data_IF_409310398115
#
_entry.id   IF_409310398115
#
_cell.length_a   1.000
_cell.length_b   1.000
_cell.length_c   1.000
_cell.angle_alpha   90.00
_cell.angle_beta   90.00
_cell.angle_gamma   90.00
#
_symmetry.space_group_name_H-M   'P 1'
#
loop_
_entity.id
_entity.type
_entity.pdbx_description
1 polymer ?
#
# COMPACT_ATOMS: atom_id res chain seq x y z
N UNK A 1 7.98 23.83 -11.79
CA UNK A 1 7.96 22.41 -10.98
C UNK A 1 6.75 21.95 -11.92
N UNK A 2 7.08 21.50 -12.97
CA UNK A 2 5.56 20.13 -13.52
C UNK A 2 4.96 19.23 -12.60
N UNK A 3 3.92 19.17 -11.61
CA UNK A 3 3.88 18.11 -11.23
C UNK A 3 3.93 16.52 -11.92
N UNK A 4 4.51 15.64 -12.05
CA UNK A 4 5.00 14.79 -12.68
C UNK A 4 3.83 13.60 -12.00
N UNK A 5 3.07 13.38 -12.72
CA UNK A 5 2.48 12.07 -12.01
C UNK A 5 2.02 10.67 -12.75
N UNK A 6 1.90 11.23 -13.80
CA UNK A 6 2.46 10.21 -14.60
C UNK A 6 3.44 9.57 -15.20
N UNK A 7 2.99 8.04 -15.02
CA UNK A 7 4.04 6.92 -14.72
C UNK A 7 5.18 6.74 -15.78
N UNK A 8 4.90 6.97 -16.70
CA UNK A 8 5.82 6.96 -18.44
C UNK A 8 6.39 8.44 -18.85
N UNK A 9 6.42 9.37 -17.33
CA UNK A 9 7.32 10.17 -17.72
C UNK A 9 8.49 10.32 -17.38
N UNK A 10 9.84 10.64 -18.14
CA UNK A 10 11.23 10.48 -17.55
C UNK A 10 11.58 10.74 -16.54
N UNK A 11 10.79 12.16 -15.89
CA UNK A 11 11.62 11.95 -14.29
C UNK A 11 10.25 11.11 -13.58
N UNK A 12 9.78 10.42 -13.71
CA UNK A 12 8.67 9.88 -12.43
C UNK A 12 9.62 9.12 -11.82
N UNK A 13 10.62 8.78 -11.79
CA UNK A 13 11.13 7.61 -11.06
C UNK A 13 12.43 8.60 -11.10
N UNK A 14 12.77 9.38 -11.14
CA UNK A 14 14.10 10.56 -10.92
C UNK A 14 14.04 10.82 -9.47
N UNK A 15 15.18 10.38 -8.89
CA UNK A 15 15.20 10.38 -7.60
C UNK A 15 14.91 11.94 -7.17
N UNK A 16 15.97 12.85 -7.30
CA UNK A 16 16.28 14.37 -7.64
C UNK A 16 15.02 14.97 -7.64
N UNK A 17 14.15 14.40 -8.82
CA UNK A 17 12.66 15.10 -9.39
C UNK A 17 11.82 14.81 -7.93
N UNK A 18 11.65 13.70 -7.51
CA UNK A 18 10.49 12.83 -6.62
C UNK A 18 10.86 13.41 -5.05
N UNK A 19 12.29 14.06 -4.80
CA UNK A 19 12.86 14.02 -3.75
C UNK A 19 12.84 15.80 -3.25
N UNK A 20 12.94 16.62 -4.14
CA UNK A 20 12.54 18.03 -4.50
C UNK A 20 11.07 18.21 -4.72
N UNK A 21 10.24 17.24 -5.04
CA UNK A 21 8.62 17.83 -4.81
C UNK A 21 8.10 16.99 -3.47
N UNK A 22 8.48 16.17 -2.74
CA UNK A 22 8.23 15.86 -1.48
C UNK A 22 9.00 17.36 -0.79
N UNK A 23 9.69 17.89 -0.46
CA UNK A 23 10.26 18.82 0.06
C UNK A 23 8.99 20.02 -0.04
N UNK A 24 8.78 20.45 -0.93
CA UNK A 24 7.84 21.41 -1.91
C UNK A 24 6.52 21.09 -1.18
N UNK A 25 5.82 19.95 -1.42
CA UNK A 25 4.52 19.15 -0.90
C UNK A 25 4.91 19.87 0.78
N UNK A 26 5.98 18.71 1.62
CA UNK A 26 6.27 18.54 2.89
C UNK A 26 6.20 20.24 3.64
N UNK A 27 6.81 21.13 2.87
CA UNK A 27 6.54 22.43 3.14
C UNK A 27 5.46 23.34 3.15
N UNK A 28 4.54 23.16 2.39
CA UNK A 28 2.91 23.49 2.12
C UNK A 28 2.15 22.55 2.74
N UNK A 29 2.39 21.85 3.28
CA UNK A 29 1.76 20.75 3.89
C UNK A 29 1.68 21.10 5.65
N UNK A 30 3.10 21.51 6.06
CA UNK A 30 3.47 21.97 7.33
C UNK A 30 2.73 23.07 7.94
N UNK A 31 2.73 24.28 6.70
CA UNK A 31 2.26 25.60 6.81
C UNK A 31 0.78 25.78 6.96
N UNK A 32 -0.09 24.82 5.72
CA UNK A 32 -1.29 24.31 6.07
C UNK A 32 -2.17 23.80 7.34
N UNK A 33 -1.25 22.92 7.62
CA UNK A 33 -1.43 21.84 8.99
C UNK A 33 -2.98 21.51 9.13
N UNK A 34 -3.80 21.57 7.88
CA UNK A 34 -4.93 20.58 7.82
C UNK A 34 -5.43 19.52 8.05
N UNK A 35 -4.66 18.63 6.85
CA UNK A 35 -4.40 17.43 7.57
C UNK A 35 -4.08 16.10 8.58
N UNK A 36 -3.71 16.73 9.47
CA UNK A 36 -3.35 15.98 10.53
C UNK A 36 -4.91 15.49 11.56
N UNK A 37 -5.72 15.76 11.20
CA UNK A 37 -7.25 14.72 11.20
C UNK A 37 -7.37 13.68 10.59
N UNK A 38 -6.70 13.66 9.38
CA UNK A 38 -7.03 12.60 8.38
C UNK A 38 -6.39 11.50 8.39
N UNK A 39 -4.86 11.36 8.61
CA UNK A 39 -3.97 10.98 8.40
C UNK A 39 -2.70 11.22 8.67
N UNK A 40 -1.99 10.17 9.48
CA UNK A 40 -1.29 9.72 10.39
C UNK A 40 0.44 9.90 10.36
N UNK A 41 0.76 10.27 8.74
CA UNK A 41 1.23 10.78 8.06
C UNK A 41 1.87 11.77 8.48
N UNK A 42 0.80 12.96 8.39
CA UNK A 42 1.52 14.35 8.83
C UNK A 42 1.61 14.65 10.50
N UNK A 43 1.37 14.14 11.50
CA UNK A 43 1.52 14.04 12.88
C UNK A 43 3.54 14.18 12.74
N UNK A 44 3.80 12.73 11.69
CA UNK A 44 5.05 12.59 11.92
C UNK A 44 6.09 13.78 11.03
N UNK A 45 5.23 13.99 9.92
CA UNK A 45 5.97 14.92 9.27
C UNK A 45 6.44 16.20 9.98
N UNK A 46 4.98 16.92 10.35
CA UNK A 46 5.31 18.23 11.43
C UNK A 46 6.28 17.78 12.54
N UNK A 47 6.05 16.91 13.37
CA UNK A 47 7.04 16.45 14.37
C UNK A 47 8.85 16.75 13.82
N UNK A 48 8.86 16.11 12.48
CA UNK A 48 10.28 15.91 11.51
C UNK A 48 10.43 17.72 11.28
N UNK A 49 9.61 18.25 11.04
CA UNK A 49 10.25 19.97 10.23
C UNK A 49 9.91 20.71 11.86
N UNK A 50 8.88 20.31 12.66
CA UNK A 50 9.00 21.32 13.88
C UNK A 50 10.31 21.06 14.50
N UNK A 51 11.37 20.37 14.42
CA UNK A 51 12.40 20.09 15.05
C UNK A 51 13.70 20.91 14.72
N UNK A 52 13.54 22.02 13.53
CA UNK A 52 14.03 23.12 13.34
C UNK A 52 13.64 23.95 13.52
N UNK A 53 14.58 25.09 13.84
CA UNK A 53 14.09 26.69 14.14
C UNK A 53 13.55 26.96 12.84
N UNK A 54 14.34 27.16 11.39
CA UNK A 54 13.46 27.74 10.49
C UNK A 54 12.44 27.00 9.43
N UNK A 55 11.63 26.10 10.69
CA UNK A 55 11.06 24.74 9.86
C UNK A 55 10.95 24.85 8.76
N UNK A 56 12.22 24.63 7.42
CA UNK A 56 12.67 24.05 6.21
C UNK A 56 12.08 22.36 6.39
N UNK A 57 11.56 22.01 5.77
CA UNK A 57 11.51 20.39 5.46
C UNK A 57 12.57 20.18 4.07
N UNK A 58 13.06 20.78 3.72
CA UNK A 58 14.36 20.80 2.55
C UNK A 58 15.98 20.11 3.78
N UNK A 59 15.48 20.44 4.87
CA UNK A 59 16.28 19.70 6.22
C UNK A 59 16.48 18.69 6.38
N UNK A 60 15.09 17.80 5.86
CA UNK A 60 14.70 16.61 6.19
C UNK A 60 15.48 15.37 5.49
N UNK A 61 15.79 14.76 5.64
CA UNK A 61 17.00 13.48 5.39
C UNK A 61 15.99 12.58 4.53
N UNK A 62 16.95 11.69 3.36
CA UNK A 62 16.07 10.88 2.60
C UNK A 62 15.53 9.82 3.48
N UNK A 63 15.50 9.23 4.85
CA UNK A 63 15.05 8.62 5.88
C UNK A 63 13.31 9.36 6.26
N UNK A 64 13.65 10.48 6.68
CA UNK A 64 12.54 10.85 7.38
C UNK A 64 11.47 11.29 6.43
N UNK A 65 12.05 11.41 4.98
CA UNK A 65 11.18 11.58 4.32
C UNK A 65 10.28 10.33 3.85
N UNK A 66 10.86 9.04 4.02
CA UNK A 66 10.76 7.63 3.87
C UNK A 66 9.21 7.59 4.32
N UNK A 67 9.64 7.88 6.05
CA UNK A 67 8.95 7.38 6.88
C UNK A 67 7.54 7.77 6.84
N UNK A 68 7.67 9.41 6.29
CA UNK A 68 6.21 9.94 6.14
C UNK A 68 5.53 9.11 4.86
N UNK A 69 6.02 8.86 3.40
CA UNK A 69 5.62 7.81 2.51
C UNK A 69 5.48 6.43 3.11
N UNK A 70 6.06 5.85 3.91
CA UNK A 70 5.78 4.61 4.85
C UNK A 70 4.08 4.80 5.46
N UNK A 71 3.83 5.53 5.89
CA UNK A 71 2.92 6.17 7.14
C UNK A 71 1.69 5.87 6.25
N UNK A 72 1.75 6.55 4.51
CA UNK A 72 0.30 6.55 3.88
C UNK A 72 0.09 5.41 3.43
N UNK A 73 -1.17 5.30 3.74
CA UNK A 73 -2.18 4.17 3.33
C UNK A 73 -2.78 4.52 2.13
N UNK A 74 -2.95 5.45 1.79
CA UNK A 74 -3.74 5.68 0.10
C UNK A 74 -4.95 6.24 0.44
N UNK A 75 -5.71 6.05 1.27
CA UNK A 75 -7.11 6.85 1.39
C UNK A 75 -7.48 7.68 0.82
N UNK A 76 -6.74 8.84 0.22
CA UNK A 76 -7.08 9.59 -0.41
C UNK A 76 -8.06 10.99 0.80
N UNK A 77 -7.91 10.87 2.16
CA UNK A 77 -9.19 11.82 2.68
C UNK A 77 -8.24 12.90 3.09
N UNK A 78 -6.87 12.77 2.85
CA UNK A 78 -6.21 14.62 2.31
C UNK A 78 -6.41 14.89 1.37
N UNK A 79 -6.70 14.44 0.16
CA UNK A 79 -6.65 14.57 -0.88
C UNK A 79 -8.14 15.43 -1.35
N UNK A 80 -9.27 14.74 -0.81
CA UNK A 80 -10.42 15.20 -0.63
C UNK A 80 -10.62 16.51 -0.27
N UNK A 81 -10.44 16.94 1.15
CA UNK A 81 -10.57 17.92 2.02
C UNK A 81 -9.13 19.11 1.78
N UNK A 82 -8.37 18.54 0.94
CA UNK A 82 -7.42 19.91 0.66
C UNK A 82 -7.85 20.66 -0.34
N UNK A 83 -7.74 22.21 0.41
CA UNK A 83 -8.32 23.58 -0.78
C UNK A 83 -6.98 23.72 -2.03
N UNK A 84 -5.89 22.71 -1.69
CA UNK A 84 -4.79 23.11 -2.58
C UNK A 84 -4.57 21.89 -3.50
N UNK A 85 -5.29 21.27 -3.75
CA UNK A 85 -5.15 19.61 -5.29
C UNK A 85 -5.26 20.82 -6.46
N UNK A 86 -4.51 19.93 -7.52
CA UNK A 86 -4.22 20.71 -8.62
C UNK A 86 -5.16 21.29 -9.54
N UNK A 87 -6.82 20.53 -9.21
CA UNK A 87 -7.84 21.28 -9.77
C UNK A 87 -8.49 22.46 -9.58
N UNK A 88 -8.16 22.52 -8.16
CA UNK A 88 -8.40 24.15 -6.85
C UNK A 88 -7.08 25.21 -6.96
N UNK A 89 -5.73 24.69 -7.46
CA UNK A 89 -5.13 25.75 -6.66
C UNK A 89 -3.69 25.39 -7.37
N UNK A 90 -3.01 26.57 -7.45
CA UNK A 90 -1.79 26.69 -8.69
C UNK A 90 -0.97 25.66 -7.71
N UNK A 91 -0.67 25.43 -6.63
CA UNK A 91 0.22 24.62 -5.56
C UNK A 91 0.06 23.31 -6.45
N UNK A 92 -1.27 22.78 -6.91
CA UNK A 92 -1.13 21.53 -7.18
C UNK A 92 -1.00 20.02 -6.26
N UNK A 93 -1.34 19.93 -4.85
CA UNK A 93 -1.07 19.59 -4.09
C UNK A 93 -1.84 18.02 -4.18
N UNK A 94 -1.16 16.91 -5.05
CA UNK A 94 -1.78 15.55 -4.66
C UNK A 94 -0.65 14.94 -4.09
N UNK A 95 -0.70 14.68 -2.32
CA UNK A 95 -0.15 14.10 -1.32
C UNK A 95 0.04 12.49 -1.84
N UNK A 96 -1.30 12.04 -1.79
CA UNK A 96 -1.53 10.83 -2.23
C UNK A 96 -0.70 10.02 -3.00
N UNK A 97 -0.66 10.68 -4.39
CA UNK A 97 -0.15 10.48 -5.59
C UNK A 97 1.26 10.55 -5.96
N UNK A 98 1.76 11.81 -5.00
CA UNK A 98 3.09 11.60 -4.58
C UNK A 98 3.90 10.92 -3.71
N UNK A 99 3.24 10.25 -2.88
CA UNK A 99 3.21 9.09 -1.66
C UNK A 99 3.72 7.82 -2.55
N UNK A 100 2.69 7.38 -3.98
CA UNK A 100 2.64 6.58 -4.47
C UNK A 100 3.93 6.49 -5.81
N UNK A 101 4.07 7.65 -5.90
CA UNK A 101 5.48 8.32 -6.73
C UNK A 101 6.78 7.95 -5.79
N UNK A 102 6.70 8.40 -5.26
CA UNK A 102 7.66 8.08 -4.05
C UNK A 102 8.27 6.29 -3.65
N UNK A 103 7.36 5.81 -3.60
CA UNK A 103 7.32 4.40 -3.20
C UNK A 103 7.95 3.75 -4.35
N UNK A 104 7.29 4.21 -5.78
CA UNK A 104 7.60 3.89 -7.19
C UNK A 104 9.37 3.85 -7.33
N UNK A 105 9.68 5.16 -7.24
CA UNK A 105 10.71 5.54 -7.09
C UNK A 105 11.86 4.77 -6.06
N UNK A 106 11.78 4.90 -4.80
CA UNK A 106 12.61 3.76 -3.95
C UNK A 106 12.69 2.47 -4.63
N UNK A 107 11.45 1.91 -4.96
CA UNK A 107 11.66 0.56 -5.82
C UNK A 107 12.41 0.58 -6.59
N UNK A 108 12.21 1.29 -7.88
CA UNK A 108 13.11 1.52 -8.92
C UNK A 108 14.70 1.73 -8.68
N UNK A 109 14.96 2.46 -8.00
CA UNK A 109 16.57 3.06 -7.49
C UNK A 109 16.87 1.72 -5.92
N UNK A 110 15.97 1.05 -5.43
CA UNK A 110 17.33 0.13 -4.90
C UNK A 110 16.93 0.58 -3.22
N UNK A 111 16.45 1.03 -3.46
CA UNK A 111 16.35 2.15 -1.99
C UNK A 111 14.89 1.02 -1.36
N UNK A 112 14.76 -0.02 -1.26
CA UNK A 112 14.11 -1.33 -0.47
C UNK A 112 14.90 -2.10 -0.21
N UNK A 113 14.92 -2.66 1.16
CA UNK A 113 15.64 -3.37 1.83
C UNK A 113 15.25 -4.96 1.00
N UNK A 114 16.08 -5.80 1.03
CA UNK A 114 16.21 -6.66 -0.04
C UNK A 114 14.97 -7.95 0.76
N UNK A 115 14.97 -8.04 1.74
CA UNK A 115 13.43 -8.93 2.49
C UNK A 115 12.51 -8.06 2.33
N UNK A 116 12.08 -6.90 2.15
CA UNK A 116 11.08 -6.21 1.79
C UNK A 116 10.55 -6.14 0.27
N UNK A 117 11.70 -6.38 -0.12
CA UNK A 117 11.49 -6.38 -1.70
C UNK A 117 11.22 -7.81 -2.08
N UNK A 118 11.49 -8.86 -1.40
CA UNK A 118 11.49 -10.15 -1.66
C UNK A 118 10.01 -10.53 -1.09
N UNK A 119 9.56 -10.38 0.15
CA UNK A 119 8.20 -10.30 0.39
C UNK A 119 7.46 -9.42 -0.42
N UNK A 120 7.12 -7.97 -1.07
CA UNK A 120 6.47 -7.23 -1.95
C UNK A 120 6.33 -8.12 -2.97
N UNK A 121 7.28 -8.56 -3.63
CA UNK A 121 7.46 -9.80 -5.06
C UNK A 121 6.12 -11.06 -4.50
N UNK A 122 6.60 -11.86 -3.66
CA UNK A 122 6.08 -12.47 -3.44
C UNK A 122 4.67 -12.59 -2.99
N UNK A 123 3.93 -11.36 -2.54
CA UNK A 123 2.78 -11.04 -2.06
C UNK A 123 2.22 -10.13 -3.65
N UNK A 124 2.78 -9.63 -4.29
CA UNK A 124 2.46 -9.00 -5.88
C UNK A 124 1.34 -9.85 -6.33
N UNK A 125 2.25 -11.40 -6.43
CA UNK A 125 2.26 -12.20 -7.23
C UNK A 125 0.94 -13.18 -6.71
N UNK A 126 -0.07 -12.73 -6.53
CA UNK A 126 -1.21 -12.99 -5.68
C UNK A 126 -1.76 -14.40 -6.89
N UNK A 127 -1.68 -14.39 -8.49
CA UNK A 127 -1.99 -15.83 -9.10
C UNK A 127 -0.90 -17.14 -8.53
N UNK A 128 -0.09 -16.51 -8.48
CA UNK A 128 1.27 -17.67 -7.92
C UNK A 128 0.89 -18.69 -6.76
N UNK A 129 0.30 -17.37 -5.37
CA UNK A 129 -0.03 -17.68 -4.73
C UNK A 129 -1.10 -18.64 -4.40
N UNK A 130 -2.09 -17.93 -4.68
CA UNK A 130 -3.05 -18.48 -5.22
C UNK A 130 -3.37 -20.06 -6.03
N UNK A 131 -2.64 -20.28 -6.77
CA UNK A 131 -2.54 -21.72 -7.34
C UNK A 131 -1.59 -22.34 -6.47
N UNK A 132 -0.40 -22.22 -5.49
CA UNK A 132 0.54 -22.61 -4.46
C UNK A 132 -0.95 -23.42 -3.74
N UNK A 133 -1.54 -22.17 -3.10
CA UNK A 133 -2.28 -22.01 -2.31
C UNK A 133 -3.55 -23.28 -2.24
N UNK A 134 -3.95 -23.38 -3.57
CA UNK A 134 -5.25 -24.43 -3.98
C UNK A 134 -4.46 -25.75 -4.12
N UNK A 135 -3.17 -25.25 -4.62
CA UNK A 135 -2.80 -27.38 -4.45
C UNK A 135 -2.29 -27.86 -3.08
N UNK A 136 -1.98 -26.45 -2.37
CA UNK A 136 -1.71 -27.06 -0.83
C UNK A 136 -3.24 -27.10 -0.09
N UNK A 137 -4.29 -26.84 -0.93
CA UNK A 137 -5.06 -27.01 0.51
C UNK A 137 -5.48 -27.68 1.01
N UNK A 138 -5.09 -29.38 1.19
CA UNK A 138 -5.70 -30.09 2.00
C UNK A 138 -4.79 -29.97 3.45
N UNK A 139 -3.11 -29.64 3.00
CA UNK A 139 -2.16 -29.05 4.25
C UNK A 139 -2.50 -28.04 5.01
N UNK A 140 -3.08 -26.75 3.64
CA UNK A 140 -2.94 -25.44 4.78
C UNK A 140 -4.04 -25.77 4.97
N UNK A 141 -5.52 -25.94 4.83
CA UNK A 141 -6.85 -26.23 5.35
C UNK A 141 -6.10 -26.35 6.90
N UNK A 142 -5.62 -27.69 7.26
CA UNK A 142 -5.75 -28.08 7.96
C UNK A 142 -4.96 -27.72 9.19
N UNK A 143 -3.77 -26.76 8.54
CA UNK A 143 -3.54 -25.58 9.54
C UNK A 143 -4.32 -24.58 10.08
N UNK A 144 -4.85 -24.15 9.10
CA UNK A 144 -5.65 -22.69 8.60
C UNK A 144 -7.20 -22.86 9.77
N UNK A 145 -7.64 -24.34 9.65
CA UNK A 145 -8.93 -24.46 10.53
C UNK A 145 -8.60 -25.00 11.92
N UNK A 146 -7.39 -25.10 12.20
CA UNK A 146 -6.66 -25.87 13.58
C UNK A 146 -7.82 -24.63 14.54
N UNK A 147 -7.85 -25.19 15.65
CA UNK A 147 -8.48 -24.17 16.72
C UNK A 147 -7.60 -22.58 17.14
N UNK A 148 -8.34 -21.75 17.48
CA UNK A 148 -7.95 -20.87 17.91
C UNK A 148 -6.94 -20.41 18.78
N UNK A 149 -5.82 -19.88 19.10
CA UNK A 149 -4.67 -20.33 20.23
C UNK A 149 -4.01 -21.74 20.54
N UNK A 150 -4.30 -22.27 19.24
CA UNK A 150 -3.56 -23.55 19.55
C UNK A 150 -2.48 -23.82 18.78
N UNK A 151 -1.12 -24.75 19.47
CA UNK A 151 -0.22 -24.69 19.33
C UNK A 151 0.06 -24.76 17.90
N UNK A 152 -0.71 -25.23 16.79
CA UNK A 152 -0.26 -25.08 15.51
C UNK A 152 -0.47 -23.43 15.08
N UNK A 153 -1.66 -22.87 15.66
CA UNK A 153 -1.54 -21.28 15.08
C UNK A 153 -0.49 -20.83 15.68
N UNK A 154 -0.15 -20.64 17.30
CA UNK A 154 1.05 -20.23 18.02
C UNK A 154 2.07 -20.40 17.03
N UNK A 155 2.26 -21.52 16.22
CA UNK A 155 4.00 -21.65 15.58
C UNK A 155 3.60 -21.12 14.23
N UNK A 156 2.41 -21.31 13.85
CA UNK A 156 2.48 -20.12 12.57
C UNK A 156 2.45 -18.81 12.84
N UNK A 157 2.12 -18.30 13.95
CA UNK A 157 1.98 -16.70 13.84
C UNK A 157 3.44 -16.54 14.68
N UNK A 158 4.34 -16.95 14.94
CA UNK A 158 5.70 -16.86 15.02
C UNK A 158 6.65 -16.76 13.84
N UNK A 159 6.14 -18.06 12.97
CA UNK A 159 6.40 -17.73 11.40
C UNK A 159 6.32 -16.71 10.60
N UNK A 160 5.12 -16.82 10.44
CA UNK A 160 4.51 -15.50 9.57
C UNK A 160 3.80 -14.38 10.03
N UNK A 161 4.04 -14.19 11.27
CA UNK A 161 3.47 -12.49 12.13
C UNK A 161 2.21 -13.07 12.40
N UNK A 162 1.18 -13.80 11.48
CA UNK A 162 -0.49 -13.35 11.22
C UNK A 162 -0.96 -13.80 12.85
N UNK A 163 -1.46 -13.19 13.77
CA UNK A 163 -2.25 -13.83 14.57
C UNK A 163 -2.37 -14.91 14.75
N UNK A 164 -2.45 -15.80 16.41
CA UNK A 164 -3.03 -17.38 16.29
C UNK A 164 -4.64 -17.22 16.46
N UNK A 165 -5.17 -16.12 16.91
CA UNK A 165 -6.81 -15.90 16.85
C UNK A 165 -7.22 -15.45 15.71
N UNK A 166 -6.56 -14.77 14.33
CA UNK A 166 -7.22 -14.62 13.25
C UNK A 166 -7.85 -15.60 12.54
N UNK A 167 -9.21 -14.86 12.08
CA UNK A 167 -10.01 -15.78 11.29
C UNK A 167 -9.60 -16.19 10.01
N UNK A 168 -8.68 -17.07 9.45
CA UNK A 168 -8.16 -17.11 8.07
C UNK A 168 -9.22 -18.19 7.46
N UNK A 169 -9.49 -17.86 5.95
CA UNK A 169 -9.87 -18.46 4.69
C UNK A 169 -9.04 -19.63 4.20
N UNK A 170 -10.21 -20.46 4.44
CA UNK A 170 -9.74 -21.81 3.51
C UNK A 170 -9.39 -21.88 2.51
N UNK A 171 -8.20 -22.53 1.88
CA UNK A 171 -8.29 -22.28 0.51
C UNK A 171 -9.14 -23.17 -0.30
N UNK A 172 -9.83 -23.06 -1.50
CA UNK A 172 -10.35 -24.26 -2.13
C UNK A 172 -9.64 -24.76 -3.63
N UNK A 173 -9.89 -26.11 -3.59
CA UNK A 173 -8.99 -26.39 -4.15
C UNK A 173 -8.78 -26.37 -5.65
N UNK A 174 -10.05 -25.64 -6.37
CA UNK A 174 -10.06 -25.03 -7.71
C UNK A 174 -10.38 -23.44 -8.07
N UNK A 175 -10.01 -22.78 -9.19
CA UNK A 175 -9.99 -21.68 -8.71
C UNK A 175 -12.15 -21.76 -9.32
N UNK A 176 -12.37 -20.51 -8.71
CA UNK A 176 -13.74 -19.93 -8.99
C UNK A 176 -14.31 -20.16 -10.13
N UNK A 177 -13.26 -19.43 -11.60
CA UNK A 177 -13.69 -19.73 -12.80
C UNK A 177 -13.58 -21.17 -13.13
N UNK A 178 -12.71 -21.49 -13.04
CA UNK A 178 -13.08 -23.45 -13.29
C UNK A 178 -14.00 -24.10 -12.74
N UNK A 179 -14.57 -23.68 -11.43
CA UNK A 179 -16.07 -24.43 -10.58
C UNK A 179 -17.47 -24.10 -11.34
N UNK A 180 -17.65 -22.69 -11.79
CA UNK A 180 -18.02 -21.74 -12.33
C UNK A 180 -19.08 -22.31 -13.76
N UNK A 181 -17.71 -22.27 -14.70
CA UNK A 181 -17.92 -23.19 -15.99
C UNK A 181 -18.62 -24.28 -16.11
N UNK A 182 -18.16 -24.94 -15.13
CA UNK A 182 -18.76 -26.82 -14.71
C UNK A 182 -20.25 -26.50 -14.27
N UNK A 183 -20.72 -25.40 -14.14
CA UNK A 183 -21.98 -25.76 -13.07
C UNK A 183 -23.04 -24.01 -13.76
N UNK A 184 -22.26 -23.10 -15.02
CA UNK A 184 -23.36 -22.67 -15.52
C UNK A 184 -24.03 -23.28 -16.56
N UNK A 185 -23.16 -24.71 -17.30
CA UNK A 185 -24.06 -25.58 -18.32
C UNK A 185 -25.54 -25.53 -17.65
N UNK A 186 -25.73 -26.08 -16.09
CA UNK A 186 -26.86 -26.64 -15.72
C UNK A 186 -27.41 -25.76 -14.98
N UNK A 187 -27.41 -24.20 -15.09
CA UNK A 187 -28.32 -23.13 -14.92
C UNK A 187 -28.88 -22.63 -16.00
N UNK A 188 -28.47 -22.39 -17.08
CA UNK A 188 -28.50 -22.52 -18.23
C UNK A 188 -29.86 -23.17 -18.32
N UNK A 189 -29.78 -24.42 -18.40
CA UNK A 189 -30.96 -25.45 -18.54
C UNK A 189 -32.53 -25.38 -17.76
N UNK A 190 -31.97 -24.81 -16.23
CA UNK A 190 -33.66 -23.98 -15.88
C UNK A 190 -33.37 -22.60 -15.59
N UNK A 191 -34.01 -21.85 -16.58
CA UNK A 191 -34.19 -20.43 -16.39
C UNK A 191 -35.69 -20.58 -15.68
N UNK A 192 -35.82 -20.61 -14.46
CA UNK A 192 -36.89 -19.65 -13.83
C UNK A 192 -37.59 -18.54 -14.59
N UNK A 193 -38.55 -18.59 -15.24
CA UNK A 193 -39.27 -17.72 -16.14
C UNK A 193 -39.23 -18.29 -17.40
N UNK A 194 -39.86 -19.14 -18.29
CA UNK A 194 -40.43 -18.98 -19.10
C UNK A 194 -42.07 -19.56 -18.86
#
# INVERSE_FOLDING_TARGET
MTTTYDPHHPLYLDEADVRGELTRVYDLCHGCRLCFKFCTSFPTLFDFVDRFDDQDAGRLTPAEQDQVVDECFQCKLCYINCPYIPELHEWALDFPRLMLRADAMRHANGHQPTKQKIANQAMARTDVLGKVGSMAAPIANKAIEAPEGSFVRKAMAKTTGVSATRLLPPYAKQRFSTWFKKHTAKLAAKRQGR
#
